data_IF_343354749014
#
_entry.id   IF_343354749014
#
_cell.length_a   1.000
_cell.length_b   1.000
_cell.length_c   1.000
_cell.angle_alpha   90.00
_cell.angle_beta   90.00
_cell.angle_gamma   90.00
#
_symmetry.space_group_name_H-M   'P 1'
#
loop_
_entity.id
_entity.type
_entity.pdbx_description
1 polymer ?
#
# COMPACT_ATOMS: atom_id res chain seq x y z
N UNK A 1 6.67 -6.62 10.52
CA UNK A 1 5.87 -7.24 9.51
C UNK A 1 4.57 -6.71 9.86
N UNK A 2 3.98 -6.43 8.52
CA UNK A 2 2.47 -5.43 8.39
C UNK A 2 1.66 -6.45 8.47
N UNK A 3 0.29 -6.14 9.51
CA UNK A 3 -0.51 -7.37 9.91
C UNK A 3 -1.83 -6.95 8.75
N UNK A 4 -2.15 -8.24 8.30
CA UNK A 4 -3.13 -8.14 7.26
C UNK A 4 -4.31 -6.92 8.09
N UNK A 5 -4.52 -6.98 9.23
CA UNK A 5 -6.11 -5.95 10.20
C UNK A 5 -5.73 -4.34 9.58
N UNK A 6 -3.75 -4.37 9.74
CA UNK A 6 -3.51 -2.91 9.74
C UNK A 6 -3.14 -2.39 7.99
N UNK A 7 -3.35 -3.40 7.20
CA UNK A 7 -2.98 -3.37 5.86
C UNK A 7 -4.77 -3.24 5.11
N UNK A 8 -5.59 -3.57 5.58
CA UNK A 8 -6.98 -3.38 5.01
C UNK A 8 -7.92 -2.07 5.63
N UNK A 9 -6.87 -1.13 6.88
CA UNK A 9 -7.20 -0.04 7.23
C UNK A 9 -6.50 0.62 6.30
N UNK A 10 -5.35 0.55 6.56
CA UNK A 10 -4.59 1.72 5.52
C UNK A 10 -5.11 1.82 3.95
N UNK A 11 -5.59 0.08 3.20
CA UNK A 11 -6.13 0.38 1.96
C UNK A 11 -6.97 1.14 1.76
N UNK A 12 -8.19 0.57 2.81
CA UNK A 12 -9.54 1.40 3.06
C UNK A 12 -9.45 3.40 3.17
N UNK A 13 -8.39 3.46 3.94
CA UNK A 13 -8.20 4.59 4.00
C UNK A 13 -7.67 5.54 3.25
N UNK A 14 -6.88 4.72 1.97
CA UNK A 14 -6.16 5.59 1.08
C UNK A 14 -6.81 5.60 -0.12
N UNK A 15 -7.77 4.53 0.04
CA UNK A 15 -8.59 4.44 -1.48
C UNK A 15 -9.90 5.64 -0.84
N UNK A 16 -10.03 6.24 0.07
CA UNK A 16 -11.03 7.46 0.27
C UNK A 16 -9.85 8.48 0.43
N UNK A 17 -8.66 8.70 0.31
CA UNK A 17 -7.84 9.83 0.50
C UNK A 17 -7.23 9.76 -0.82
N UNK A 18 -7.04 10.01 -2.04
CA UNK A 18 -6.69 9.21 -3.53
C UNK A 18 -5.75 10.31 -3.19
N UNK A 19 -5.74 11.88 -2.57
CA UNK A 19 -4.81 12.95 -2.72
C UNK A 19 -3.82 12.54 -2.24
N UNK A 20 -4.28 11.81 -0.85
CA UNK A 20 -2.40 11.28 -0.34
C UNK A 20 -1.93 11.27 -1.15
N UNK A 21 -2.42 9.71 -1.63
CA UNK A 21 -1.28 8.59 -2.52
C UNK A 21 -0.66 9.19 -3.67
N UNK A 22 -1.42 9.91 -4.32
CA UNK A 22 -0.92 10.83 -5.37
C UNK A 22 0.28 12.24 -5.23
N UNK A 23 0.79 12.54 -4.08
CA UNK A 23 1.34 13.34 -3.65
C UNK A 23 1.04 14.94 -3.91
N UNK A 24 -0.36 15.13 -4.52
CA UNK A 24 -0.94 16.09 -4.83
C UNK A 24 -2.02 16.90 -4.15
N UNK A 25 -1.66 17.16 -2.97
CA UNK A 25 -1.93 18.02 -2.22
C UNK A 25 -1.89 19.41 -3.14
N UNK A 26 -3.02 19.87 -3.79
CA UNK A 26 -2.63 21.31 -4.50
C UNK A 26 -2.60 22.20 -3.29
N UNK A 27 -1.78 23.14 -3.68
CA UNK A 27 -1.72 24.58 -2.71
C UNK A 27 -0.39 24.60 -1.84
N UNK A 28 -0.29 25.74 -1.07
CA UNK A 28 0.96 26.52 -0.22
C UNK A 28 1.23 25.36 1.32
N UNK A 29 -0.30 24.27 1.29
CA UNK A 29 -0.11 24.06 2.75
C UNK A 29 -0.14 22.18 2.17
N UNK A 30 -0.19 21.70 1.31
CA UNK A 30 -0.14 20.70 0.75
C UNK A 30 0.65 18.92 2.10
N UNK A 31 2.09 19.98 2.06
CA UNK A 31 2.89 18.98 2.54
C UNK A 31 2.17 18.74 4.15
N UNK A 32 1.45 19.85 4.76
CA UNK A 32 1.05 19.90 6.17
C UNK A 32 -0.28 19.09 6.26
N UNK A 33 -0.39 19.04 5.37
CA UNK A 33 -2.08 17.87 5.37
C UNK A 33 -1.66 16.96 5.03
N UNK A 34 -0.75 16.40 4.21
CA UNK A 34 -0.20 14.91 4.01
C UNK A 34 0.21 14.74 5.53
N UNK A 35 1.14 15.39 6.49
CA UNK A 35 1.51 15.22 6.96
C UNK A 35 0.88 14.79 8.08
N UNK A 36 -0.27 15.73 8.17
CA UNK A 36 -1.84 15.60 8.88
C UNK A 36 -2.24 14.08 8.99
N UNK A 37 -2.77 14.30 7.67
CA UNK A 37 -3.25 12.35 7.29
C UNK A 37 -2.60 11.49 7.71
N UNK A 38 -1.28 11.77 7.16
CA UNK A 38 -0.31 10.27 7.49
C UNK A 38 -0.01 10.30 9.14
N UNK A 39 -0.06 10.94 9.96
CA UNK A 39 -0.07 10.77 11.19
C UNK A 39 -1.50 10.65 11.81
N UNK A 40 -3.15 10.63 11.19
CA UNK A 40 -4.36 10.61 11.53
C UNK A 40 -4.41 8.71 11.70
N UNK A 41 -4.09 8.53 9.90
CA UNK A 41 -3.89 7.00 9.93
C UNK A 41 -2.93 6.45 10.75
N UNK A 42 -1.61 6.77 10.98
CA UNK A 42 -0.51 6.49 11.88
C UNK A 42 -1.45 6.03 13.37
N UNK A 43 -2.41 7.09 13.79
CA UNK A 43 -2.51 6.27 15.19
C UNK A 43 -3.63 5.67 15.09
N UNK A 44 -4.76 5.73 14.13
CA UNK A 44 -5.89 4.06 13.85
C UNK A 44 -4.59 3.06 13.92
N UNK A 45 -3.96 3.24 13.07
CA UNK A 45 -3.30 1.69 13.02
C UNK A 45 -2.39 1.12 13.97
N UNK A 46 -2.22 1.90 15.00
CA UNK A 46 -1.42 2.18 16.43
C UNK A 46 -2.20 1.50 17.40
N UNK A 47 -3.33 2.10 17.26
CA UNK A 47 -4.47 1.78 18.17
C UNK A 47 -4.87 0.32 18.16
N UNK A 48 -4.92 -0.33 17.06
CA UNK A 48 -5.00 -1.95 16.61
C UNK A 48 -4.29 -2.47 17.42
N UNK A 49 -3.00 -2.46 18.19
CA UNK A 49 -1.85 -3.29 19.11
C UNK A 49 -1.56 -4.00 18.38
N UNK A 50 -1.25 -4.04 16.89
CA UNK A 50 -0.28 -5.14 16.25
C UNK A 50 0.84 -4.25 15.74
N UNK A 51 1.64 -2.90 16.92
CA UNK A 51 2.48 -2.74 16.75
C UNK A 51 2.07 -1.24 16.37
N UNK A 52 3.49 -0.27 16.69
CA UNK A 52 2.99 1.24 16.14
C UNK A 52 4.45 1.84 15.93
N UNK A 53 4.36 2.64 14.43
CA UNK A 53 5.01 3.35 13.72
C UNK A 53 4.59 4.73 13.55
N UNK A 54 5.71 5.56 13.23
CA UNK A 54 5.70 6.53 12.68
C UNK A 54 5.01 7.14 11.83
N UNK A 55 4.52 8.09 11.59
CA UNK A 55 3.75 8.65 10.11
C UNK A 55 4.68 8.23 8.45
N UNK A 56 5.83 8.53 8.90
CA UNK A 56 6.80 8.43 8.01
C UNK A 56 7.39 7.05 7.98
N UNK A 57 7.25 6.42 8.47
CA UNK A 57 7.46 4.88 8.61
C UNK A 57 6.17 4.12 7.96
N UNK A 58 4.97 4.68 8.53
CA UNK A 58 3.96 4.29 7.48
C UNK A 58 3.72 4.63 6.25
N UNK A 59 4.13 5.99 5.87
CA UNK A 59 4.65 5.84 4.38
C UNK A 59 5.37 5.39 3.17
N UNK A 60 6.63 5.01 4.35
CA UNK A 60 7.40 4.36 3.67
C UNK A 60 6.87 2.35 3.52
N UNK A 61 6.35 2.01 4.57
CA UNK A 61 5.69 0.96 4.50
C UNK A 61 4.51 0.70 3.24
N UNK A 62 3.86 1.54 3.35
CA UNK A 62 2.63 1.75 1.85
C UNK A 62 3.78 1.77 0.26
N UNK A 63 4.58 2.41 0.41
CA UNK A 63 5.51 2.92 -0.78
C UNK A 63 6.07 1.64 -1.12
N UNK A 64 6.97 0.79 -0.38
CA UNK A 64 7.80 0.02 -0.40
C UNK A 64 6.73 -1.88 -1.14
N UNK A 65 5.46 -1.51 -0.14
CA UNK A 65 4.16 -2.38 -0.36
C UNK A 65 4.00 -1.86 -1.80
N UNK A 66 3.65 -1.20 -2.20
CA UNK A 66 3.39 -0.14 -3.55
C UNK A 66 4.18 -0.94 -4.25
N UNK A 67 5.27 -0.89 -4.36
CA UNK A 67 6.56 -1.13 -5.41
C UNK A 67 6.42 -2.58 -5.35
N UNK A 68 6.59 -3.58 -4.26
CA UNK A 68 6.53 -4.87 -4.43
C UNK A 68 5.42 -5.67 -5.04
N UNK A 69 3.99 -5.00 -4.86
CA UNK A 69 2.69 -5.18 -5.52
C UNK A 69 2.74 -4.90 -6.96
N UNK A 70 3.96 -3.76 -7.63
CA UNK A 70 3.87 -3.61 -8.75
C UNK A 70 4.89 -4.43 -9.38
N UNK A 71 5.86 -4.68 -8.64
CA UNK A 71 6.99 -5.60 -8.79
C UNK A 71 6.19 -7.26 -9.27
N UNK A 72 5.23 -7.60 -8.28
CA UNK A 72 4.75 -8.99 -8.39
C UNK A 72 3.61 -8.98 -9.79
N UNK A 73 3.33 -8.11 -9.72
CA UNK A 73 1.99 -7.59 -10.92
C UNK A 73 2.64 -7.79 -12.31
N UNK A 74 3.96 -6.80 -12.18
CA UNK A 74 4.86 -7.13 -13.43
C UNK A 74 5.39 -8.52 -13.50
N UNK A 75 5.79 -9.01 -12.34
CA UNK A 75 6.72 -10.47 -12.86
C UNK A 75 5.17 -11.89 -13.26
N UNK A 76 4.18 -11.57 -12.98
CA UNK A 76 3.10 -12.12 -13.29
C UNK A 76 2.77 -12.25 -14.64
N UNK A 77 2.97 -10.88 -15.24
CA UNK A 77 2.39 -10.36 -16.41
C UNK A 77 3.97 -11.24 -17.06
N UNK A 78 4.76 -11.29 -16.87
CA UNK A 78 6.49 -11.66 -17.30
C UNK A 78 5.89 -13.04 -17.76
N UNK A 79 5.53 -14.00 -16.38
CA UNK A 79 5.23 -15.03 -16.28
C UNK A 79 4.33 -15.90 -17.10
N UNK A 80 3.01 -15.06 -17.21
CA UNK A 80 1.94 -14.95 -18.30
C UNK A 80 2.40 -14.99 -20.05
N UNK A 81 3.51 -14.34 -20.17
CA UNK A 81 4.05 -14.03 -21.64
C UNK A 81 5.29 -14.80 -22.18
N UNK A 82 5.52 -15.74 -21.17
CA UNK A 82 6.48 -16.73 -21.03
C UNK A 82 5.99 -18.00 -20.92
N UNK A 83 4.79 -18.63 -21.83
CA UNK A 83 4.49 -19.97 -21.74
C UNK A 83 4.87 -20.70 -22.73
N UNK A 84 5.98 -21.19 -22.54
CA UNK A 84 7.01 -22.61 -23.09
C UNK A 84 7.68 -23.51 -22.10
N UNK A 85 6.24 -24.25 -21.48
CA UNK A 85 6.57 -25.51 -20.37
C UNK A 85 7.37 -24.88 -18.90
N UNK A 86 6.42 -25.31 -17.91
CA UNK A 86 7.03 -25.06 -17.09
C UNK A 86 6.22 -25.02 -15.81
N UNK A 87 5.20 -25.85 -15.35
CA UNK A 87 4.55 -25.84 -13.81
C UNK A 87 4.56 -23.95 -13.19
N UNK A 88 3.63 -23.41 -14.08
CA UNK A 88 3.26 -22.14 -13.17
C UNK A 88 2.77 -22.16 -11.42
N UNK A 89 3.55 -21.46 -10.89
CA UNK A 89 2.95 -21.34 -9.31
C UNK A 89 2.44 -20.57 -9.77
N UNK A 90 1.27 -20.62 -8.84
CA UNK A 90 -0.11 -20.31 -8.62
C UNK A 90 -0.25 -18.54 -7.87
N UNK A 91 0.31 -17.92 -8.01
CA UNK A 91 0.54 -16.71 -7.56
C UNK A 91 -0.63 -15.78 -7.93
N UNK A 92 -1.85 -15.80 -7.58
CA UNK A 92 -2.97 -15.41 -7.59
C UNK A 92 -2.99 -14.00 -6.49
N UNK A 93 -2.63 -12.93 -7.16
CA UNK A 93 -3.05 -11.61 -5.95
C UNK A 93 -3.55 -11.72 -4.59
N UNK A 94 -3.22 -11.45 -3.57
CA UNK A 94 -4.83 -11.95 -2.82
C UNK A 94 -6.04 -10.73 -3.31
N UNK A 95 -7.21 -10.62 -2.36
CA UNK A 95 -7.72 -9.41 -2.97
C UNK A 95 -7.47 -8.56 -2.50
N UNK A 96 -6.62 -8.26 -1.47
CA UNK A 96 -6.28 -6.75 -0.62
C UNK A 96 -5.13 -6.71 -1.93
N UNK A 97 -4.17 -7.19 -2.44
CA UNK A 97 -3.35 -6.84 -3.39
C UNK A 97 -3.85 -6.34 -4.72
N UNK A 98 -5.05 -6.88 -4.80
CA UNK A 98 -5.66 -6.23 -6.28
C UNK A 98 -6.10 -5.28 -6.24
N UNK A 99 -6.59 -4.73 -4.99
CA UNK A 99 -7.56 -3.61 -4.80
C UNK A 99 -6.46 -2.25 -4.23
N UNK A 100 -5.53 -2.74 -4.43
CA UNK A 100 -4.15 -1.74 -4.26
C UNK A 100 -3.31 -1.28 -5.70
N UNK A 101 -3.47 -1.84 -6.44
CA UNK A 101 -3.32 -1.58 -8.09
C UNK A 101 -3.65 -0.24 -8.05
#
# INVERSE_FOLDING_TARGET
>A
MLHPKQLEVLIDFLEKNRDIVSGRAGGPNARNILKEKWQNIADVLNSLGYGSKTADKWLKTWTDMKYNLKKKASDIKKDQSKTGGGLGSTKILTPFEERAL
#
